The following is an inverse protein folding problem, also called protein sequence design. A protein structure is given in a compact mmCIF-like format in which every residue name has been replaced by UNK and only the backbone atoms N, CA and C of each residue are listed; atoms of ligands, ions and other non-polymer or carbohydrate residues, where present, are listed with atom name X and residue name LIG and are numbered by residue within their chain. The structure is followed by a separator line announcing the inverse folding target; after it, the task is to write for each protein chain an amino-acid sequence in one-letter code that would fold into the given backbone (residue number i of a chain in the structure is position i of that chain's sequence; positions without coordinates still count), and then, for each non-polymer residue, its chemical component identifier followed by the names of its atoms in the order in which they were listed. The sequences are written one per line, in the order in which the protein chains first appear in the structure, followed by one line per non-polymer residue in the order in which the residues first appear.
data_IF_264519421902
#
_entry.id   IF_264519421902
#
_cell.length_a   1.000
_cell.length_b   1.000
_cell.length_c   1.000
_cell.angle_alpha   90.00
_cell.angle_beta   90.00
_cell.angle_gamma   90.00
#
_symmetry.space_group_name_H-M   'P 1'
#
loop_
_entity.id
_entity.type
_entity.pdbx_description
1 polymer ?
#
# COMPACT_ATOMS: atom_id res chain seq x y z
N UNK A 1 51.02 3.62 -2.12
CA UNK A 1 51.21 3.38 -3.12
C UNK A 1 49.84 3.91 -3.72
N UNK A 2 49.75 4.85 -4.60
CA UNK A 2 48.65 5.46 -5.21
C UNK A 2 48.45 4.92 -6.52
N UNK A 3 46.81 4.31 -6.62
CA UNK A 3 45.94 3.31 -7.58
C UNK A 3 45.81 4.72 -8.77
N UNK A 4 46.53 4.25 -9.74
CA UNK A 4 46.17 5.13 -10.93
C UNK A 4 44.92 5.10 -11.00
N UNK A 5 44.16 5.94 -11.73
CA UNK A 5 42.58 5.98 -11.73
C UNK A 5 41.79 5.01 -12.54
N UNK A 6 42.61 4.51 -13.82
CA UNK A 6 42.18 3.50 -14.97
C UNK A 6 42.51 2.13 -13.26
N UNK A 7 43.47 2.13 -13.03
CA UNK A 7 43.30 0.93 -11.58
C UNK A 7 42.11 0.81 -11.06
N UNK A 8 41.85 1.68 -10.34
CA UNK A 8 40.97 1.72 -9.35
C UNK A 8 39.25 1.83 -10.19
N UNK A 9 38.91 2.04 -11.12
CA UNK A 9 37.58 1.30 -11.96
C UNK A 9 37.95 0.07 -12.18
N UNK A 10 38.98 -0.61 -12.37
CA UNK A 10 39.25 -1.63 -12.71
C UNK A 10 38.48 -2.97 -11.12
N UNK A 11 39.33 -2.01 -9.90
CA UNK A 11 39.14 -2.60 -8.67
C UNK A 11 37.24 -2.40 -8.64
N UNK A 12 36.77 -1.24 -8.58
CA UNK A 12 35.43 -0.99 -8.40
C UNK A 12 34.33 -1.83 -9.77
N UNK A 13 34.76 -1.93 -10.89
CA UNK A 13 34.18 -3.04 -11.56
C UNK A 13 34.52 -4.13 -10.96
N UNK A 14 35.06 -5.17 -10.38
CA UNK A 14 35.43 -5.86 -9.91
C UNK A 14 34.45 -6.26 -8.94
N UNK A 15 34.60 -5.22 -8.06
CA UNK A 15 33.66 -5.19 -6.77
C UNK A 15 32.30 -5.36 -6.88
N UNK A 16 32.22 -4.75 -8.04
CA UNK A 16 30.80 -4.70 -8.02
C UNK A 16 30.13 -6.09 -9.01
N UNK A 17 30.74 -6.70 -9.95
CA UNK A 17 30.90 -7.66 -10.24
C UNK A 17 30.27 -9.07 -9.12
N UNK A 18 31.58 -9.26 -7.98
CA UNK A 18 31.58 -10.08 -7.36
C UNK A 18 30.41 -9.75 -6.18
N UNK A 19 30.24 -8.43 -5.86
CA UNK A 19 28.89 -8.34 -5.16
C UNK A 19 27.23 -8.53 -5.92
N UNK A 20 27.12 -8.09 -7.47
CA UNK A 20 26.58 -8.63 -8.10
C UNK A 20 25.89 -10.61 -8.23
N UNK A 21 27.51 -11.22 -8.40
CA UNK A 21 27.62 -12.54 -8.33
C UNK A 21 26.88 -13.30 -6.85
N UNK A 22 27.77 -12.68 -5.91
CA UNK A 22 26.97 -12.89 -4.42
C UNK A 22 25.40 -12.98 -4.40
N UNK A 23 24.91 -11.25 -4.54
CA UNK A 23 23.47 -11.57 -4.52
C UNK A 23 22.83 -12.25 -5.52
N UNK A 24 22.92 -12.88 -6.92
CA UNK A 24 22.23 -14.12 -7.48
C UNK A 24 22.33 -15.23 -7.03
N UNK A 25 23.59 -15.57 -6.47
CA UNK A 25 24.00 -17.30 -5.81
C UNK A 25 22.74 -16.84 -4.74
N UNK A 26 22.75 -15.74 -3.92
CA UNK A 26 21.74 -16.06 -2.61
C UNK A 26 20.31 -15.83 -3.11
N UNK A 27 19.79 -15.01 -4.39
CA UNK A 27 19.14 -15.15 -4.90
C UNK A 27 18.26 -16.57 -5.67
N UNK A 28 19.37 -17.09 -6.39
CA UNK A 28 18.92 -18.84 -6.78
C UNK A 28 18.82 -19.47 -5.97
N UNK A 29 18.94 -19.62 -4.82
CA UNK A 29 19.01 -20.51 -3.67
C UNK A 29 17.19 -20.48 -3.04
N UNK A 30 16.91 -19.19 -2.92
CA UNK A 30 15.35 -18.76 -2.21
C UNK A 30 14.82 -19.07 -3.58
N UNK A 31 14.98 -18.94 -4.72
CA UNK A 31 14.17 -19.14 -5.72
C UNK A 31 14.13 -20.53 -5.95
N UNK A 32 15.24 -21.48 -5.84
CA UNK A 32 14.85 -23.00 -5.78
C UNK A 32 13.65 -23.85 -4.43
N UNK A 33 13.71 -22.87 -3.63
CA UNK A 33 12.97 -23.07 -2.33
C UNK A 33 11.58 -22.54 -2.79
N UNK A 34 11.49 -20.94 -3.07
CA UNK A 34 10.21 -20.57 -3.44
C UNK A 34 9.50 -21.57 -4.51
N UNK A 35 10.35 -22.62 -5.52
CA UNK A 35 10.04 -22.79 -6.95
C UNK A 35 8.98 -24.32 -6.38
N UNK A 36 9.36 -24.77 -5.04
CA UNK A 36 8.40 -25.62 -4.56
C UNK A 36 6.69 -25.19 -3.72
N UNK A 37 7.20 -23.62 -3.60
CA UNK A 37 5.63 -22.71 -2.86
C UNK A 37 5.12 -21.80 -4.17
N UNK A 38 5.54 -22.52 -5.43
CA UNK A 38 4.95 -21.18 -6.52
C UNK A 38 3.39 -21.84 -6.37
N UNK A 39 2.44 -20.48 -6.43
CA UNK A 39 0.73 -20.82 -6.59
C UNK A 39 0.60 -21.99 -7.73
N UNK A 40 1.23 -21.57 -8.63
CA UNK A 40 0.77 -22.62 -10.15
C UNK A 40 1.42 -23.98 -10.20
N UNK A 41 3.20 -24.16 -9.71
CA UNK A 41 3.26 -25.40 -10.12
C UNK A 41 4.06 -25.73 -8.53
N UNK A 42 3.82 -25.45 -7.86
CA UNK A 42 4.17 -25.93 -6.63
C UNK A 42 3.78 -26.98 -5.70
N UNK A 43 2.71 -27.02 -5.99
CA UNK A 43 1.48 -28.68 -5.31
C UNK A 43 1.84 -29.71 -6.38
N UNK A 44 2.90 -29.53 -7.64
CA UNK A 44 2.70 -30.73 -8.02
C UNK A 44 4.30 -31.47 -8.00
N UNK A 45 5.12 -29.75 -7.46
CA UNK A 45 6.63 -30.48 -7.51
C UNK A 45 6.56 -31.36 -6.05
N UNK A 46 5.93 -30.85 -5.12
CA UNK A 46 5.60 -31.35 -3.89
C UNK A 46 5.31 -32.51 -3.72
N UNK A 47 4.18 -32.97 -4.93
CA UNK A 47 3.68 -34.03 -4.54
C UNK A 47 4.55 -35.35 -5.24
N UNK A 48 5.51 -34.53 -6.33
CA UNK A 48 6.50 -35.63 -7.02
C UNK A 48 7.71 -35.76 -6.05
N UNK A 49 8.09 -35.27 -5.18
CA UNK A 49 8.87 -35.37 -4.03
C UNK A 49 9.11 -36.01 -3.00
N UNK A 50 7.59 -36.68 -2.62
CA UNK A 50 6.81 -37.28 -1.44
C UNK A 50 7.60 -36.74 -0.02
N UNK A 51 7.34 -35.87 -0.01
CA UNK A 51 7.68 -35.33 1.38
C UNK A 51 6.78 -35.27 2.39
N UNK A 52 7.42 -35.30 4.06
CA UNK A 52 6.28 -35.77 4.69
C UNK A 52 5.30 -34.20 4.80
N UNK A 53 4.18 -34.14 5.56
CA UNK A 53 3.68 -32.58 5.87
C UNK A 53 4.81 -31.86 6.88
N UNK A 54 5.73 -32.49 7.77
CA UNK A 54 6.38 -31.87 8.84
C UNK A 54 7.97 -31.12 7.84
N UNK A 55 7.85 -32.00 6.89
CA UNK A 55 9.82 -31.43 6.11
C UNK A 55 9.02 -30.15 5.04
N UNK A 56 7.97 -30.02 4.41
CA UNK A 56 7.18 -29.32 3.65
C UNK A 56 7.35 -28.18 4.71
N UNK A 57 6.74 -28.11 5.72
CA UNK A 57 6.47 -27.41 7.13
C UNK A 57 7.96 -26.62 6.95
N UNK A 58 9.04 -27.06 7.61
CA UNK A 58 10.54 -26.48 7.72
C UNK A 58 11.01 -26.02 6.66
N UNK A 59 10.41 -26.58 5.54
CA UNK A 59 11.10 -25.48 4.00
C UNK A 59 10.05 -24.23 4.23
N UNK A 60 8.92 -24.25 3.97
CA UNK A 60 8.21 -23.33 4.27
C UNK A 60 8.75 -22.29 5.11
N UNK A 61 9.33 -22.63 6.41
CA UNK A 61 9.52 -21.42 7.33
C UNK A 61 10.85 -21.21 7.28
N UNK A 62 11.85 -21.93 6.36
CA UNK A 62 13.50 -21.60 6.20
C UNK A 62 13.22 -20.73 4.81
N UNK A 63 11.91 -20.76 4.03
CA UNK A 63 11.78 -20.23 2.78
C UNK A 63 11.18 -18.46 3.24
N UNK A 64 10.38 -18.74 4.29
CA UNK A 64 10.42 -17.31 4.80
C UNK A 64 11.04 -16.62 5.37
N UNK A 65 12.33 -17.66 6.21
CA UNK A 65 13.64 -16.82 7.08
C UNK A 65 14.65 -16.39 5.57
N UNK A 66 14.67 -16.84 4.70
CA UNK A 66 15.52 -16.56 3.64
C UNK A 66 14.74 -15.28 3.13
N UNK A 67 13.65 -15.25 2.74
CA UNK A 67 12.78 -13.84 2.35
C UNK A 67 13.14 -12.83 2.68
N UNK A 68 12.12 -13.04 4.13
CA UNK A 68 12.74 -11.88 5.06
C UNK A 68 14.22 -11.24 5.72
N UNK A 69 15.15 -12.25 5.57
CA UNK A 69 16.98 -11.48 5.56
C UNK A 69 16.92 -11.05 3.81
N UNK A 70 16.77 -11.31 2.95
CA UNK A 70 16.89 -10.68 1.70
C UNK A 70 15.56 -9.47 1.97
N UNK A 71 15.11 -9.28 2.42
CA UNK A 71 13.82 -7.83 2.23
C UNK A 71 15.04 -7.07 3.22
N UNK A 72 15.25 -7.34 4.45
CA UNK A 72 16.14 -6.72 5.41
C UNK A 72 16.92 -6.43 4.99
N UNK A 73 18.34 -7.17 4.39
CA UNK A 73 19.57 -6.65 3.29
C UNK A 73 19.47 -5.85 2.30
N UNK A 74 18.08 -5.97 1.87
CA UNK A 74 18.11 -5.03 0.49
C UNK A 74 16.80 -3.60 1.08
N UNK A 75 17.21 -3.23 2.39
CA UNK A 75 16.35 -2.44 3.05
C UNK A 75 15.00 -2.08 2.52
N UNK A 76 14.50 -3.41 3.08
CA UNK A 76 12.91 -3.34 2.44
C UNK A 76 12.42 -2.66 4.07
N UNK A 77 11.56 -2.25 4.72
CA UNK A 77 10.86 -2.08 5.77
C UNK A 77 9.22 -2.80 5.72
N UNK A 78 8.93 -3.53 6.57
CA UNK A 78 7.42 -3.80 6.78
C UNK A 78 6.42 -2.72 7.49
N UNK A 79 5.63 -2.15 6.01
CA UNK A 79 4.77 -1.26 6.45
C UNK A 79 4.05 -1.16 8.13
N UNK A 80 3.95 -0.09 8.68
CA UNK A 80 3.59 -0.32 9.71
C UNK A 80 1.92 -0.05 9.47
N UNK A 81 1.04 -0.13 10.86
CA UNK A 81 -0.25 0.32 11.00
C UNK A 81 -0.71 2.19 11.08
N UNK A 82 0.50 2.77 11.05
CA UNK A 82 0.60 4.02 10.98
C UNK A 82 0.47 4.76 9.73
N UNK A 83 1.43 3.92 8.65
CA UNK A 83 1.47 4.34 7.25
C UNK A 83 0.64 4.27 6.41
N UNK A 84 -0.19 2.86 6.80
CA UNK A 84 -1.61 2.42 6.21
C UNK A 84 -2.70 3.06 6.42
N UNK A 85 -2.35 3.85 8.13
CA UNK A 85 -3.95 4.32 8.26
C UNK A 85 -3.88 5.91 7.60
N UNK A 86 -2.41 6.51 7.50
CA UNK A 86 -2.01 7.85 6.61
C UNK A 86 -2.36 7.41 4.75
N UNK A 87 -2.10 6.33 4.64
CA UNK A 87 -2.58 5.80 3.13
C UNK A 87 -3.87 5.40 2.95
N UNK A 88 -5.09 4.82 3.90
CA UNK A 88 -6.60 4.39 3.68
C UNK A 88 -7.01 6.06 4.55
N UNK A 89 -6.68 7.00 4.98
CA UNK A 89 -7.27 8.33 5.20
C UNK A 89 -6.96 9.23 3.77
N UNK A 90 -6.14 8.93 2.96
CA UNK A 90 -6.29 10.00 1.97
C UNK A 90 -7.03 9.25 0.42
N UNK A 91 -7.74 10.77 0.82
CA UNK A 91 -8.41 10.76 -0.70
C UNK A 91 -8.36 11.08 -1.61
N UNK A 92 -7.81 10.20 -2.31
CA UNK A 92 -7.12 11.03 -3.69
C UNK A 92 -7.24 10.99 -4.90
N UNK A 93 -8.94 10.25 -5.19
CA UNK A 93 -9.42 10.58 -6.50
C UNK A 93 -10.60 9.71 -6.56
N UNK A 94 -10.45 8.34 -5.84
CA UNK A 94 -11.38 7.21 -6.03
C UNK A 94 -12.00 6.80 -4.65
N UNK A 95 -12.80 7.00 -4.36
CA UNK A 95 -12.94 5.88 -2.90
C UNK A 95 -13.98 5.20 -3.06
N UNK A 96 -13.04 4.12 -3.54
CA UNK A 96 -13.67 2.95 -3.42
C UNK A 96 -13.02 2.00 -2.45
N UNK A 97 -13.54 1.54 -1.57
CA UNK A 97 -13.64 1.22 -0.29
C UNK A 97 -13.35 -0.32 -0.55
N UNK A 98 -12.19 -0.67 -0.91
CA UNK A 98 -11.50 -2.09 -1.00
C UNK A 98 -10.99 -2.57 0.47
N UNK A 99 -11.54 -3.39 0.92
CA UNK A 99 -11.48 -4.35 1.70
C UNK A 99 -11.27 -5.85 1.16
N UNK A 100 -10.42 -6.10 2.13
CA UNK A 100 -9.95 -7.38 2.10
C UNK A 100 -10.53 -8.13 2.41
N UNK A 101 -10.32 -9.41 1.65
CA UNK A 101 -11.50 -10.39 1.86
C UNK A 101 -10.38 -11.46 3.05
N UNK A 102 -10.49 -11.48 3.94
CA UNK A 102 -9.94 -12.15 4.90
C UNK A 102 -9.92 -13.44 4.91
N UNK A 103 -11.18 -13.89 4.38
CA UNK A 103 -11.87 -15.33 4.12
C UNK A 103 -11.37 -16.08 3.27
N UNK A 104 -10.39 -15.57 2.51
CA UNK A 104 -9.86 -16.11 1.46
C UNK A 104 -8.15 -16.20 1.91
N UNK A 105 -7.81 -15.84 2.63
CA UNK A 105 -6.31 -15.67 3.00
C UNK A 105 -6.23 -16.64 4.43
N UNK A 106 -5.31 -17.06 4.28
CA UNK A 106 -4.73 -17.98 5.52
C UNK A 106 -3.97 -17.44 6.41
N UNK A 107 -3.95 -17.85 7.61
CA UNK A 107 -3.75 -16.83 9.03
C UNK A 107 -2.71 -17.69 9.24
N UNK A 108 -2.45 -19.37 9.39
CA UNK A 108 -1.61 -19.87 9.86
C UNK A 108 0.19 -19.79 9.49
N UNK A 109 0.82 -19.35 8.52
CA UNK A 109 1.71 -19.47 7.93
C UNK A 109 2.14 -18.24 7.91
N UNK A 110 2.04 -17.13 8.55
CA UNK A 110 2.88 -15.99 8.76
C UNK A 110 2.84 -15.95 10.78
N UNK A 111 1.69 -16.64 10.88
CA UNK A 111 1.39 -16.00 12.62
C UNK A 111 2.44 -17.42 12.96
N UNK A 112 2.83 -18.59 12.39
CA UNK A 112 3.65 -19.42 12.70
C UNK A 112 4.95 -19.11 12.71
N UNK A 113 5.60 -18.17 11.06
CA UNK A 113 6.57 -17.75 11.17
C UNK A 113 6.98 -16.73 12.60
N UNK A 114 6.16 -15.72 12.61
CA UNK A 114 6.05 -14.51 13.54
C UNK A 114 6.46 -14.92 15.28
N UNK A 115 5.31 -15.92 15.24
CA UNK A 115 5.55 -16.87 16.92
C UNK A 115 7.45 -17.27 16.84
N UNK A 116 7.70 -17.58 16.09
CA UNK A 116 9.35 -17.95 16.65
C UNK A 116 10.31 -16.99 15.98
N UNK A 117 10.14 -15.45 15.32
CA UNK A 117 10.15 -14.59 14.67
C UNK A 117 10.11 -13.11 15.64
N UNK A 118 9.66 -13.12 16.73
CA UNK A 118 8.90 -12.10 17.60
C UNK A 118 9.55 -10.87 16.90
N UNK A 119 8.70 -10.01 15.92
CA UNK A 119 9.25 -8.51 15.61
C UNK A 119 8.38 -7.19 16.23
N UNK A 120 9.02 -6.43 16.74
CA UNK A 120 7.96 -5.17 16.94
C UNK A 120 7.76 -4.19 15.64
N UNK A 121 6.29 -3.21 16.29
CA UNK A 121 5.72 -2.72 15.47
C UNK A 121 5.18 -3.54 14.20
N UNK A 122 4.48 -4.63 14.41
CA UNK A 122 3.63 -5.41 13.16
C UNK A 122 2.51 -5.07 13.30
N UNK A 123 2.11 -5.00 11.97
CA UNK A 123 0.75 -4.33 11.85
C UNK A 123 -0.39 -5.31 12.14
N UNK A 124 -1.69 -5.41 12.52
CA UNK A 124 -2.43 -5.81 13.15
C UNK A 124 -3.09 -7.08 12.30
N UNK A 125 -2.54 -7.11 10.80
CA UNK A 125 -3.10 -8.18 9.92
C UNK A 125 -1.99 -8.69 9.28
N UNK A 126 -0.87 -8.95 10.12
CA UNK A 126 0.65 -9.72 9.52
C UNK A 126 0.70 -10.88 9.94
N UNK A 127 -0.75 -11.68 10.39
CA UNK A 127 -1.57 -13.11 10.45
C UNK A 127 -1.53 -13.67 8.99
N UNK A 128 -1.78 -12.77 8.39
CA UNK A 128 -3.13 -13.06 6.51
C UNK A 128 -2.03 -12.49 5.42
N UNK A 129 -1.43 -11.02 5.66
CA UNK A 129 -0.55 -10.99 4.48
C UNK A 129 0.38 -9.80 5.04
N UNK A 130 1.61 -9.64 4.54
CA UNK A 130 2.56 -8.63 4.72
C UNK A 130 3.28 -7.84 3.48
N UNK A 131 3.27 -6.45 3.99
CA UNK A 131 3.85 -5.59 2.93
C UNK A 131 4.89 -5.08 3.07
N UNK A 132 5.76 -5.24 2.68
CA UNK A 132 6.99 -4.75 2.61
C UNK A 132 7.13 -3.24 1.40
N UNK A 133 7.66 -2.39 1.99
CA UNK A 133 7.90 -0.81 1.41
C UNK A 133 9.57 -0.61 1.50
N UNK A 134 10.02 0.10 0.32
CA UNK A 134 11.40 0.47 -0.09
C UNK A 134 11.19 1.72 -0.47
N UNK A 135 11.88 2.69 -0.18
CA UNK A 135 11.89 3.72 -0.96
C UNK A 135 10.45 4.86 -0.81
N UNK A 136 11.22 6.32 -0.73
CA UNK A 136 10.10 7.34 -0.48
C UNK A 136 10.52 8.40 -1.53
N UNK A 137 9.93 8.60 -2.86
CA UNK A 137 9.65 9.22 -3.98
C UNK A 137 8.29 9.85 -3.95
N UNK A 138 8.78 10.94 -4.70
CA UNK A 138 7.41 11.57 -4.96
C UNK A 138 6.86 11.99 -6.50
N UNK A 139 5.53 11.75 -6.29
CA UNK A 139 4.59 11.88 -7.67
C UNK A 139 4.11 13.38 -7.50
N UNK A 140 4.54 13.73 -8.51
CA UNK A 140 3.59 15.32 -8.72
C UNK A 140 2.68 15.38 -10.24
N UNK A 141 1.53 15.38 -9.72
CA UNK A 141 0.69 15.56 -11.53
C UNK A 141 0.08 17.20 -11.23
N UNK A 142 0.68 17.92 -12.41
CA UNK A 142 0.40 18.85 -12.70
C UNK A 142 -1.11 19.04 -14.21
N UNK A 143 -2.13 19.56 -13.17
CA UNK A 143 -3.47 19.23 -14.27
C UNK A 143 -4.13 20.54 -13.89
N UNK A 144 -5.18 21.11 -14.47
CA UNK A 144 -6.20 22.02 -14.77
C UNK A 144 -7.16 21.48 -13.39
N UNK A 145 -7.78 20.54 -13.22
CA UNK A 145 -8.10 19.91 -12.22
C UNK A 145 -9.56 20.21 -11.74
N UNK A 146 -10.23 21.01 -12.85
CA UNK A 146 -11.43 21.79 -12.75
C UNK A 146 -12.41 20.77 -12.27
N UNK A 147 -12.86 20.05 -12.67
CA UNK A 147 -14.36 19.12 -12.01
C UNK A 147 -14.21 18.73 -10.48
N UNK A 148 -12.78 18.35 -10.09
CA UNK A 148 -12.29 18.73 -8.63
C UNK A 148 -12.42 19.65 -7.76
N UNK A 149 -12.09 20.98 -8.45
CA UNK A 149 -12.38 22.11 -7.53
C UNK A 149 -13.69 22.59 -7.42
N UNK A 150 -14.28 22.17 -9.01
CA UNK A 150 -16.01 22.40 -8.79
C UNK A 150 -17.07 21.57 -8.17
N UNK A 151 -16.39 20.58 -7.74
CA UNK A 151 -17.48 19.60 -7.01
C UNK A 151 -16.73 19.61 -5.23
N UNK A 152 -15.52 20.46 -5.16
CA UNK A 152 -15.02 21.11 -3.85
C UNK A 152 -15.86 22.52 -3.34
N UNK A 153 -15.85 23.13 -4.48
CA UNK A 153 -17.11 24.46 -4.41
C UNK A 153 -18.34 24.15 -4.11
N UNK A 154 -19.04 22.93 -4.77
CA UNK A 154 -20.14 22.64 -4.52
C UNK A 154 -20.40 21.88 -2.84
N UNK A 155 -19.51 21.12 -2.87
CA UNK A 155 -19.33 20.81 -1.15
C UNK A 155 -19.19 22.23 0.15
N UNK A 156 -18.15 23.09 -0.15
CA UNK A 156 -18.03 24.32 0.47
C UNK A 156 -19.83 24.72 0.50
N UNK A 157 -20.46 25.12 -0.83
CA UNK A 157 -21.71 25.48 -1.52
C UNK A 157 -22.57 24.90 0.07
N UNK A 158 -22.93 23.48 -0.32
CA UNK A 158 -23.60 22.88 0.38
C UNK A 158 -23.28 22.94 2.16
N UNK A 159 -22.37 22.82 2.31
CA UNK A 159 -21.91 22.93 4.16
C UNK A 159 -22.61 24.76 4.70
N UNK A 160 -22.61 25.22 3.74
CA UNK A 160 -22.89 26.66 4.28
C UNK A 160 -24.36 26.73 3.81
N UNK A 161 -24.92 26.21 2.92
CA UNK A 161 -26.01 26.06 2.65
C UNK A 161 -26.82 25.52 3.97
N UNK A 162 -26.70 24.38 4.25
CA UNK A 162 -27.24 23.42 5.27
C UNK A 162 -26.97 23.93 6.61
N UNK A 163 -25.58 24.79 6.95
CA UNK A 163 -25.55 25.86 8.35
C UNK A 163 -26.40 27.07 7.90
N UNK A 164 -26.69 27.69 7.08
CA UNK A 164 -27.45 28.69 6.99
C UNK A 164 -28.93 28.23 7.63
N UNK A 165 -29.60 27.00 6.74
CA UNK A 165 -30.81 26.35 7.01
C UNK A 165 -30.99 26.11 8.01
N UNK A 166 -30.39 25.89 8.96
CA UNK A 166 -30.15 24.77 10.35
C UNK A 166 -30.78 23.52 10.60
N UNK A 167 -30.74 23.13 8.96
CA UNK A 167 -30.91 21.41 8.75
C UNK A 167 -29.78 20.78 8.94
N UNK A 168 -28.50 21.08 9.69
CA UNK A 168 -28.10 20.12 10.51
C UNK A 168 -28.00 19.26 11.89
N UNK A 169 -29.37 19.67 12.82
CA UNK A 169 -30.34 19.51 13.46
C UNK A 169 -31.03 17.59 13.14
N UNK A 170 -31.51 18.06 11.54
CA UNK A 170 -32.48 16.12 10.97
C UNK A 170 -31.21 15.51 10.96
N UNK A 171 -30.35 15.86 10.02
CA UNK A 171 -29.23 14.41 10.17
C UNK A 171 -28.48 14.24 10.77
N UNK A 172 -28.14 14.51 12.50
CA UNK A 172 -27.51 13.92 12.85
C UNK A 172 -28.03 13.30 14.06
N UNK A 173 -28.31 11.90 13.79
CA UNK A 173 -28.75 10.28 14.98
C UNK A 173 -27.84 9.00 14.43
N UNK A 174 -27.29 9.13 15.34
CA UNK A 174 -25.93 8.05 15.38
C UNK A 174 -25.08 8.07 14.82
N UNK A 175 -23.88 8.16 15.86
CA UNK A 175 -22.72 7.68 16.33
C UNK A 175 -21.80 8.15 17.30
N UNK A 176 -22.06 8.14 18.75
CA UNK A 176 -20.92 8.08 19.65
C UNK A 176 -19.94 7.09 19.58
N UNK A 177 -18.58 7.89 19.26
CA UNK A 177 -17.53 7.16 20.03
C UNK A 177 -16.44 8.32 19.97
N UNK A 178 -16.35 8.66 21.11
CA UNK A 178 -14.49 9.10 21.55
C UNK A 178 -13.56 9.54 19.94
N UNK A 179 -13.30 10.85 19.99
CA UNK A 179 -12.23 11.72 19.49
C UNK A 179 -11.43 11.91 20.74
N UNK A 180 -10.17 11.17 21.23
CA UNK A 180 -9.14 11.26 22.10
C UNK A 180 -8.30 12.71 21.16
N UNK A 181 -8.45 13.78 21.73
CA UNK A 181 -7.55 14.83 21.38
C UNK A 181 -5.79 13.96 21.24
N UNK A 182 -5.14 13.66 20.61
CA UNK A 182 -3.75 13.83 20.72
C UNK A 182 -3.69 14.85 20.54
N UNK A 183 -2.97 15.84 21.98
CA UNK A 183 -2.11 16.56 22.20
C UNK A 183 -0.68 16.40 22.25
N UNK A 184 -0.24 17.21 21.41
CA UNK A 184 1.02 17.52 21.53
C UNK A 184 1.64 17.36 22.97
N UNK A 185 3.07 16.00 23.01
CA UNK A 185 4.05 16.08 23.68
C UNK A 185 4.87 15.12 23.52
N UNK A 186 5.59 14.61 23.76
CA UNK A 186 6.67 14.68 24.58
C UNK A 186 7.82 14.09 23.28
N UNK A 187 9.28 14.33 23.36
CA UNK A 187 10.57 13.86 22.83
C UNK A 187 10.67 11.96 23.81
N UNK A 188 10.47 11.65 22.18
CA UNK A 188 11.17 10.49 22.58
C UNK A 188 12.59 10.18 21.30
N UNK A 189 13.30 10.50 21.67
CA UNK A 189 14.95 9.95 21.08
C UNK A 189 14.91 8.94 20.67
N UNK A 190 14.50 7.93 19.39
CA UNK A 190 15.14 6.96 18.86
C UNK A 190 16.13 6.96 17.66
N UNK A 191 16.73 7.08 17.87
CA UNK A 191 17.68 8.02 17.42
C UNK A 191 18.39 7.00 15.62
N UNK A 192 17.01 6.32 15.24
CA UNK A 192 17.44 5.24 14.42
C UNK A 192 16.37 5.14 12.68
N UNK A 193 15.68 6.52 13.15
CA UNK A 193 14.49 7.15 11.81
C UNK A 193 15.02 8.01 11.26
N UNK A 194 15.94 8.38 10.99
CA UNK A 194 16.50 9.58 10.29
C UNK A 194 16.62 9.66 8.87
N UNK A 195 16.86 8.55 8.10
CA UNK A 195 16.83 8.59 6.52
C UNK A 195 15.33 8.57 5.82
N UNK A 196 14.25 8.38 6.43
CA UNK A 196 12.57 8.51 5.84
C UNK A 196 12.35 10.28 5.61
N UNK A 197 12.85 10.51 4.69
CA UNK A 197 12.68 11.82 3.57
C UNK A 197 11.24 12.46 4.05
N UNK A 198 10.99 13.22 5.09
CA UNK A 198 9.60 13.95 5.37
C UNK A 198 8.93 14.30 4.02
N UNK A 199 8.77 14.16 2.77
CA UNK A 199 7.99 14.83 1.89
C UNK A 199 6.45 14.88 2.16
N UNK A 200 6.20 16.97 2.04
CA UNK A 200 4.96 17.19 2.44
C UNK A 200 4.53 16.96 1.35
N UNK A 201 2.83 16.55 1.61
CA UNK A 201 1.79 16.67 0.63
C UNK A 201 1.15 17.67 0.36
N UNK A 202 0.92 17.75 -0.92
CA UNK A 202 0.40 19.29 -2.00
C UNK A 202 -0.94 18.87 -2.11
N UNK A 203 -2.03 19.42 -1.52
CA UNK A 203 -3.30 18.87 -1.51
C UNK A 203 -4.25 20.00 -2.06
N UNK A 204 -5.14 19.55 -2.74
CA UNK A 204 -6.51 20.74 -3.79
C UNK A 204 -7.07 21.13 -2.48
N UNK A 205 -7.27 20.04 -0.94
CA UNK A 205 -8.00 20.93 -0.17
C UNK A 205 -7.60 21.65 0.70
N UNK A 206 -6.37 22.06 0.65
CA UNK A 206 -5.73 23.11 1.48
C UNK A 206 -5.74 23.88 0.94
N UNK A 207 -6.28 24.55 -0.93
CA UNK A 207 -5.72 25.48 -1.49
C UNK A 207 -7.13 26.68 -1.53
N UNK A 208 -6.58 28.02 -1.29
CA UNK A 208 -7.19 28.97 -1.83
C UNK A 208 -7.95 29.33 -3.22
N UNK A 209 -9.28 28.34 -2.92
CA UNK A 209 -9.86 28.16 -4.19
C UNK A 209 -10.71 29.55 -4.31
N UNK A 210 -9.69 29.95 -5.47
CA UNK A 210 -10.73 31.48 -5.84
C UNK A 210 -11.07 31.28 -7.49
N UNK A 211 -12.01 31.90 -8.14
CA UNK A 211 -13.10 31.86 -9.45
C UNK A 211 -11.76 31.82 -10.40
N UNK A 212 -10.58 32.72 -9.89
CA UNK A 212 -9.35 32.91 -11.04
C UNK A 212 -8.40 31.70 -11.00
N UNK A 213 -7.91 31.17 -9.60
CA UNK A 213 -7.40 29.97 -9.26
C UNK A 213 -8.37 28.42 -9.70
N UNK A 214 -9.20 28.65 -10.22
CA UNK A 214 -10.06 27.53 -10.72
C UNK A 214 -9.49 26.74 -12.46
N UNK A 215 -9.29 28.02 -13.32
CA UNK A 215 -8.69 28.26 -14.59
C UNK A 215 -6.97 28.01 -14.81
N UNK A 216 -6.42 28.18 -13.25
CA UNK A 216 -5.09 27.93 -13.31
C UNK A 216 -4.55 26.36 -13.14
N UNK A 217 -3.24 26.03 -13.63
CA UNK A 217 -2.88 24.79 -13.42
C UNK A 217 -2.61 24.60 -11.73
N UNK A 218 -2.42 23.26 -11.06
CA UNK A 218 -2.61 23.08 -9.71
C UNK A 218 -1.72 21.72 -9.82
N UNK A 219 -0.35 21.83 -9.17
CA UNK A 219 0.73 20.96 -9.07
C UNK A 219 0.03 20.03 -7.46
N UNK A 220 -0.43 19.09 -7.90
CA UNK A 220 -0.70 18.04 -6.78
C UNK A 220 0.76 16.78 -6.79
N UNK A 221 1.18 16.96 -4.91
CA UNK A 221 1.96 16.16 -4.62
C UNK A 221 1.99 14.78 -3.46
N UNK A 222 2.21 14.07 -3.92
CA UNK A 222 1.67 12.83 -3.31
C UNK A 222 2.93 11.77 -2.87
N UNK A 223 3.30 11.63 -1.96
CA UNK A 223 4.78 10.71 -1.91
C UNK A 223 4.59 9.32 -2.21
N UNK A 224 5.23 8.48 -2.79
CA UNK A 224 5.32 7.02 -2.95
C UNK A 224 6.13 6.11 -2.34
N UNK A 225 5.74 5.24 -2.83
CA UNK A 225 6.79 4.05 -2.57
C UNK A 225 7.64 3.44 -3.62
N UNK A 226 8.62 3.59 -4.17
CA UNK A 226 9.50 3.24 -5.47
C UNK A 226 9.36 2.00 -5.52
N UNK A 227 9.01 0.65 -4.63
CA UNK A 227 8.68 -0.47 -4.39
C UNK A 227 8.00 -0.92 -3.18
N UNK A 228 7.03 -1.49 -3.81
CA UNK A 228 6.28 -2.55 -2.43
C UNK A 228 6.32 -4.02 -2.99
N UNK A 229 6.45 -5.08 -1.97
CA UNK A 229 6.25 -6.33 -2.44
C UNK A 229 5.27 -6.91 -1.18
N UNK A 230 4.23 -7.70 -1.52
CA UNK A 230 2.96 -7.97 -1.07
C UNK A 230 3.12 -9.92 -0.84
N UNK A 231 3.33 -10.61 0.10
CA UNK A 231 3.30 -11.59 0.36
C UNK A 231 2.24 -12.22 1.05
N UNK A 232 1.55 -13.44 0.88
CA UNK A 232 0.50 -13.39 1.57
C UNK A 232 0.14 -15.19 0.55
N UNK A 233 -0.99 -16.19 1.70
CA UNK A 233 -1.04 -17.24 1.35
C UNK A 233 -2.60 -17.53 1.42
N UNK A 234 -3.24 -17.79 0.15
CA UNK A 234 -4.48 -18.22 0.25
C UNK A 234 -4.80 -19.46 0.72
N UNK A 235 -6.33 -19.16 1.42
CA UNK A 235 -6.67 -20.10 2.38
C UNK A 235 -6.91 -21.09 1.19
N UNK A 236 -6.61 -22.51 1.81
CA UNK A 236 -7.45 -24.02 1.23
C UNK A 236 -8.01 -24.75 1.52
N UNK A 237 -9.25 -24.62 0.43
CA UNK A 237 -10.19 -25.36 0.65
C UNK A 237 -10.25 -26.35 0.61
N UNK A 238 -10.96 -27.70 2.24
CA UNK A 238 -10.17 -28.91 2.63
C UNK A 238 -9.80 -29.92 1.82
N UNK A 239 -9.91 -29.81 0.56
CA UNK A 239 -9.83 -31.02 -0.49
C UNK A 239 -8.51 -30.94 -1.22
N UNK A 240 -7.79 -29.58 -0.93
CA UNK A 240 -6.59 -29.71 -1.51
C UNK A 240 -5.51 -28.89 -0.80
N UNK A 241 -4.30 -29.78 -0.84
CA UNK A 241 -3.03 -29.34 0.29
C UNK A 241 -2.69 -28.48 -0.74
N UNK A 242 -3.35 -27.27 -1.43
CA UNK A 242 -2.21 -25.64 -1.73
C UNK A 242 -1.32 -25.07 -0.78
N UNK A 243 -0.22 -25.19 -1.12
CA UNK A 243 0.65 -23.99 -0.51
C UNK A 243 1.38 -23.22 -1.14
N UNK A 244 0.52 -23.22 -2.17
CA UNK A 244 1.13 -21.77 -3.07
C UNK A 244 1.39 -20.17 -1.84
N UNK A 245 2.16 -19.72 -1.88
CA UNK A 245 3.09 -18.19 -1.21
C UNK A 245 3.14 -17.36 -2.62
N UNK A 246 2.05 -16.73 -2.38
CA UNK A 246 1.51 -15.53 -3.28
C UNK A 246 3.21 -13.91 -3.22
N UNK A 247 3.93 -13.51 -3.92
CA UNK A 247 4.61 -12.98 -4.12
C UNK A 247 4.43 -11.55 -4.94
N UNK A 248 3.92 -10.67 -4.74
CA UNK A 248 3.45 -9.85 -5.80
C UNK A 248 4.37 -8.28 -5.42
N UNK A 249 4.64 -8.17 -7.03
CA UNK A 249 5.97 -6.67 -6.67
C UNK A 249 4.96 -5.69 -7.58
N UNK A 250 5.07 -4.28 -6.74
CA UNK A 250 4.26 -3.00 -7.56
C UNK A 250 5.78 -2.11 -7.22
N UNK A 251 5.98 -0.72 -8.29
CA UNK A 251 6.55 -0.06 -8.33
C UNK A 251 5.51 1.21 -8.71
N UNK A 252 6.27 2.40 -8.14
CA UNK A 252 5.68 3.64 -8.03
C UNK A 252 4.64 3.92 -7.55
N UNK A 253 3.97 3.35 -6.28
CA UNK A 253 2.77 3.45 -5.77
C UNK A 253 2.42 4.34 -4.68
N UNK A 254 1.96 5.48 -4.97
CA UNK A 254 1.17 6.64 -3.88
C UNK A 254 0.96 5.92 -2.80
N UNK A 255 1.46 6.61 -2.14
CA UNK A 255 1.01 6.05 -0.23
C UNK A 255 -0.52 5.97 -0.24
N UNK A 256 -1.00 6.97 -1.16
CA UNK A 256 -2.80 6.79 -1.20
C UNK A 256 -3.47 5.80 -1.94
N UNK A 257 -2.76 5.34 -2.69
CA UNK A 257 -3.07 4.59 -3.61
C UNK A 257 -3.18 2.76 -3.04
N UNK A 258 -2.09 2.85 -1.72
CA UNK A 258 -1.45 1.28 -0.82
C UNK A 258 -2.97 0.12 -1.06
N UNK A 259 -4.14 0.70 -1.17
CA UNK A 259 -5.29 -0.32 -1.59
C UNK A 259 -5.01 -0.72 -2.60
N UNK A 260 -4.31 -0.10 -3.65
CA UNK A 260 -4.05 -1.28 -5.24
C UNK A 260 -3.28 -2.55 -4.69
N UNK A 261 -2.39 -2.87 -3.71
CA UNK A 261 -2.03 -4.23 -3.25
C UNK A 261 -2.42 -4.55 -2.58
N UNK A 262 -2.93 -4.26 -2.05
CA UNK A 262 -3.68 -5.09 -1.34
C UNK A 262 -4.73 -6.76 -1.85
N UNK A 263 -4.30 -7.88 -0.93
CA UNK A 263 -4.62 -9.07 -2.32
C UNK A 263 -5.74 -9.09 -1.47
N UNK A 264 -6.36 -10.22 -2.74
CA UNK A 264 -8.33 -10.88 -2.40
C UNK A 264 -9.38 -9.40 -2.38
N UNK A 265 -9.14 -8.48 -2.71
CA UNK A 265 -10.17 -7.36 -2.92
C UNK A 265 -11.63 -7.86 -2.91
N UNK A 266 -12.19 -7.64 -1.68
CA UNK A 266 -14.08 -7.25 -1.76
C UNK A 266 -14.49 -6.81 -2.96
N UNK A 267 -15.27 -7.44 -3.96
CA UNK A 267 -15.68 -6.57 -5.32
C UNK A 267 -17.12 -5.46 -4.28
N UNK A 268 -16.54 -4.12 -4.19
CA UNK A 268 -17.66 -3.39 -3.94
C UNK A 268 -18.79 -3.46 -4.90
N UNK A 269 -20.21 -3.86 -4.47
CA UNK A 269 -21.01 -3.54 -5.03
C UNK A 269 -21.12 -1.85 -4.76
N UNK A 270 -21.64 -1.23 -5.76
CA UNK A 270 -21.89 0.68 -5.51
C UNK A 270 -22.46 0.45 -4.42
N UNK A 271 -22.31 1.80 -3.33
CA UNK A 271 -23.18 2.10 -2.40
C UNK A 271 -24.75 2.58 -2.54
N UNK A 272 -25.75 2.41 -1.92
CA UNK A 272 -26.77 3.33 -2.74
C UNK A 272 -26.81 4.41 -2.78
N UNK A 273 -26.12 5.23 -1.89
CA UNK A 273 -25.40 6.49 -1.74
C UNK A 273 -24.45 6.91 -3.09
N UNK A 274 -23.64 6.15 -3.50
CA UNK A 274 -23.05 6.71 -4.74
C UNK A 274 -23.54 6.65 -6.00
N UNK A 275 -24.98 5.30 -6.36
CA UNK A 275 -25.79 6.01 -7.02
C UNK A 275 -26.65 6.99 -7.18
N UNK A 276 -26.98 7.36 -6.28
CA UNK A 276 -27.82 8.91 -5.96
C UNK A 276 -26.99 9.85 -6.42
N UNK A 277 -25.49 9.82 -6.05
CA UNK A 277 -24.65 10.64 -6.60
C UNK A 277 -24.27 11.34 -7.96
N UNK A 278 -24.43 9.66 -8.63
CA UNK A 278 -24.07 9.73 -10.10
C UNK A 278 -25.16 10.09 -10.59
N UNK A 279 -26.67 9.51 -10.06
CA UNK A 279 -27.85 10.09 -10.72
C UNK A 279 -28.03 11.88 -11.11
N UNK A 280 -27.42 12.19 -9.32
CA UNK A 280 -27.95 13.78 -9.73
C UNK A 280 -26.72 14.75 -10.33
N UNK A 281 -25.02 14.26 -10.38
CA UNK A 281 -24.13 14.64 -11.39
C UNK A 281 -24.44 14.71 -12.50
N UNK A 282 -25.09 13.24 -12.99
CA UNK A 282 -25.39 13.45 -14.62
C UNK A 282 -26.65 14.22 -14.83
N UNK A 283 -27.35 14.78 -14.29
CA UNK A 283 -28.59 15.74 -14.50
C UNK A 283 -28.27 16.98 -14.33
N UNK A 284 -27.49 17.08 -13.37
CA UNK A 284 -26.58 18.68 -13.08
C UNK A 284 -25.71 18.89 -14.70
N UNK A 285 -24.86 17.61 -14.90
CA UNK A 285 -24.52 18.17 -16.41
C UNK A 285 -25.41 18.17 -17.64
N UNK A 286 -26.05 17.51 -17.73
CA UNK A 286 -27.24 17.51 -18.66
C UNK A 286 -27.91 18.94 -18.91
N UNK A 287 -28.00 19.31 -17.20
CA UNK A 287 -28.73 20.93 -17.37
C UNK A 287 -28.00 22.18 -16.92
N UNK A 288 -26.55 21.65 -17.20
CA UNK A 288 -25.23 22.65 -17.97
C UNK A 288 -24.99 22.95 -19.32
N UNK A 289 -25.15 21.42 -19.69
CA UNK A 289 -25.33 21.78 -21.62
C UNK A 289 -26.54 22.38 -22.39
N UNK A 290 -27.84 22.43 -21.49
CA UNK A 290 -28.63 22.96 -22.12
C UNK A 290 -28.68 24.57 -21.41
N UNK A 291 -27.67 25.25 -20.63
CA UNK A 291 -27.67 26.62 -20.44
C UNK A 291 -26.49 27.02 -21.39
N UNK A 292 -26.19 26.23 -22.21
CA UNK A 292 -24.47 26.75 -22.94
C UNK A 292 -24.38 26.43 -24.47
N UNK A 293 -26.29 26.51 -25.09
CA UNK A 293 -26.41 25.95 -26.40
C UNK A 293 -27.74 27.13 -26.83
#
# INVERSE_FOLDING_TARGET
MALTGRSFLKLCKRVEYTIRAWYFLQFEDMMQLYSLFDPVSGAKKLEQQNLSPTEIHVLEQNFLTFLFQVMDKSNFKITSEDEINVALSGQYLLNIPIKVDESKLDKELLKTYFADHPRENLPDFSDKYIIFRRGIGIDKTTDYFVMEKVDMLIGRFWGYLLRVTRLDKFFDKSRGQHKKDLKKNDDLNSEEDQDDLFVERIRLEKMDISFKNLLRKTTIQEPTFDRIIVVYREATPKSKTDRGIYIKHFKNIPMADLEIVLPEKKNPGLTPKDWVTFLVSAVVGTGCCAWFS
#
